data_IF_760491389359
#
_entry.id   IF_760491389359
#
_cell.length_a   1.000
_cell.length_b   1.000
_cell.length_c   1.000
_cell.angle_alpha   90.00
_cell.angle_beta   90.00
_cell.angle_gamma   90.00
#
_symmetry.space_group_name_H-M   'P 1'
#
loop_
_entity.id
_entity.type
_entity.pdbx_description
1 polymer ?
#
# COMPACT_ATOMS: atom_id res chain seq x y z
N UNK A 1 31.99 39.44 15.38
CA UNK A 1 33.57 38.63 14.54
C UNK A 1 33.50 37.93 16.10
N UNK A 2 33.15 36.80 16.79
CA UNK A 2 33.32 36.59 18.02
C UNK A 2 34.83 36.12 18.10
N UNK A 3 35.26 36.90 18.61
CA UNK A 3 37.12 36.43 19.05
C UNK A 3 37.28 35.35 19.90
N UNK A 4 37.70 34.03 19.44
CA UNK A 4 37.70 32.85 20.24
C UNK A 4 38.55 33.36 21.15
N UNK A 5 38.07 32.64 22.35
CA UNK A 5 38.87 32.64 23.54
C UNK A 5 39.39 31.49 23.90
N UNK A 6 40.91 32.10 23.26
CA UNK A 6 41.84 31.25 23.09
C UNK A 6 42.29 30.66 24.63
N UNK A 7 41.92 31.30 25.63
CA UNK A 7 41.79 31.25 27.40
C UNK A 7 41.04 29.61 27.47
N UNK A 8 39.73 30.08 26.90
CA UNK A 8 38.72 28.54 26.84
C UNK A 8 39.54 27.24 26.85
N UNK A 9 40.17 27.19 25.45
CA UNK A 9 41.02 25.97 24.47
C UNK A 9 42.19 25.48 25.68
N UNK A 10 42.91 26.70 26.22
CA UNK A 10 43.74 26.70 27.20
C UNK A 10 43.29 26.17 28.49
N UNK A 11 42.66 26.28 28.79
CA UNK A 11 42.31 25.79 30.71
C UNK A 11 41.33 24.40 29.99
N UNK A 12 41.76 23.88 28.92
CA UNK A 12 40.30 22.56 29.07
C UNK A 12 42.00 21.36 28.81
N UNK A 13 41.39 20.10 29.21
CA UNK A 13 41.89 18.82 29.62
C UNK A 13 41.43 18.02 28.14
N UNK A 14 42.48 17.74 27.40
CA UNK A 14 41.64 17.14 26.10
C UNK A 14 40.94 16.02 26.46
N UNK A 15 41.78 14.98 27.31
CA UNK A 15 41.17 13.68 27.74
C UNK A 15 39.78 13.47 28.87
N UNK A 16 39.73 15.00 29.71
CA UNK A 16 38.66 14.98 30.22
C UNK A 16 36.78 15.55 29.62
N UNK A 17 37.00 16.12 28.68
CA UNK A 17 35.82 17.19 27.98
C UNK A 17 34.91 15.67 27.71
N UNK A 18 33.83 16.74 28.25
CA UNK A 18 32.39 15.89 27.93
C UNK A 18 32.00 16.35 26.78
N UNK A 19 30.93 15.05 26.32
CA UNK A 19 30.64 15.53 24.73
C UNK A 19 29.84 16.52 24.10
N UNK A 20 29.21 17.21 25.13
CA UNK A 20 28.77 18.85 25.26
C UNK A 20 29.58 19.56 24.50
N UNK A 21 30.46 19.43 25.29
CA UNK A 21 31.82 20.51 25.21
C UNK A 21 32.80 20.49 24.21
N UNK A 22 32.69 19.07 23.68
CA UNK A 22 33.55 18.28 22.44
C UNK A 22 32.88 19.03 20.99
N UNK A 23 31.13 19.43 21.36
CA UNK A 23 30.20 19.85 20.36
C UNK A 23 30.61 21.40 20.08
N UNK A 24 30.46 22.16 21.51
CA UNK A 24 30.71 23.33 21.47
C UNK A 24 31.94 24.04 20.50
N UNK A 25 33.53 23.23 20.97
CA UNK A 25 34.58 23.40 20.41
C UNK A 25 34.93 22.98 19.26
N UNK A 26 33.71 22.12 18.22
CA UNK A 26 33.91 22.01 17.18
C UNK A 26 33.91 23.20 16.26
N UNK A 27 32.48 23.38 16.28
CA UNK A 27 32.35 24.95 15.59
C UNK A 27 33.44 25.80 15.96
N UNK A 28 34.16 26.79 17.23
CA UNK A 28 34.86 27.22 17.77
C UNK A 28 36.60 26.99 16.66
N UNK A 29 37.12 25.57 16.42
CA UNK A 29 37.70 24.84 16.24
C UNK A 29 37.76 25.38 14.51
N UNK A 30 36.90 24.90 13.88
CA UNK A 30 36.59 25.26 12.85
C UNK A 30 36.33 26.33 11.89
N UNK A 31 36.20 27.59 12.81
CA UNK A 31 36.15 28.72 12.02
C UNK A 31 37.07 29.55 12.84
N UNK A 32 38.12 28.78 13.72
CA UNK A 32 39.27 29.19 13.80
C UNK A 32 40.63 29.95 12.86
N UNK A 33 40.72 31.36 13.19
CA UNK A 33 41.42 32.18 12.25
C UNK A 33 42.68 32.85 13.14
N UNK A 34 43.96 32.78 13.17
CA UNK A 34 44.47 33.20 14.07
C UNK A 34 45.50 34.53 13.39
N UNK A 35 45.30 35.44 14.44
CA UNK A 35 46.01 36.66 14.41
C UNK A 35 46.82 36.69 15.17
N UNK A 36 47.31 35.89 16.40
CA UNK A 36 48.09 36.27 17.36
C UNK A 36 49.21 35.04 17.23
N UNK A 37 50.91 35.33 17.69
CA UNK A 37 51.58 34.53 17.79
C UNK A 37 51.36 33.45 18.85
N UNK A 38 50.99 32.68 18.47
CA UNK A 38 50.47 31.27 20.32
C UNK A 38 52.18 30.49 19.96
N UNK A 39 52.14 30.08 21.42
CA UNK A 39 53.27 29.51 21.28
C UNK A 39 53.58 27.57 21.30
N UNK A 40 54.30 27.27 21.08
CA UNK A 40 54.42 25.79 20.59
C UNK A 40 53.84 25.56 21.82
N UNK A 41 53.80 25.07 22.89
CA UNK A 41 52.82 24.59 23.86
C UNK A 41 51.57 24.96 23.69
N UNK A 42 50.95 25.92 23.75
CA UNK A 42 49.60 26.19 23.31
C UNK A 42 49.17 25.62 21.84
N UNK A 43 50.14 25.50 20.65
CA UNK A 43 50.02 24.56 19.55
C UNK A 43 49.89 23.34 19.85
N UNK A 44 50.57 22.54 20.76
CA UNK A 44 50.42 21.63 21.06
C UNK A 44 48.97 20.50 22.01
N UNK A 45 48.77 21.75 22.81
CA UNK A 45 47.32 21.30 23.16
C UNK A 45 46.21 21.85 22.69
N UNK A 46 46.29 22.62 21.65
CA UNK A 46 44.93 22.94 20.31
C UNK A 46 45.04 21.94 19.47
N UNK A 47 46.01 21.08 19.09
CA UNK A 47 46.01 19.83 18.29
C UNK A 47 45.82 18.31 19.04
N UNK A 48 45.52 18.39 20.44
CA UNK A 48 45.23 17.36 21.43
C UNK A 48 43.74 17.68 21.47
N UNK A 49 43.28 19.19 21.30
CA UNK A 49 41.59 19.42 21.35
C UNK A 49 41.06 19.05 20.05
N UNK A 50 41.87 19.55 19.15
CA UNK A 50 41.50 19.09 18.20
C UNK A 50 41.35 17.32 17.51
N UNK A 51 42.69 16.60 17.44
CA UNK A 51 42.41 14.99 17.61
C UNK A 51 40.94 14.59 18.35
N UNK A 52 40.71 15.15 19.93
CA UNK A 52 39.59 14.72 20.50
C UNK A 52 38.31 14.66 19.89
N UNK A 53 37.96 15.80 19.43
CA UNK A 53 37.21 16.26 18.63
C UNK A 53 36.51 15.32 17.23
N UNK A 54 38.49 15.49 16.72
CA UNK A 54 37.81 15.06 15.37
C UNK A 54 37.70 13.10 15.54
N UNK A 55 37.76 12.53 16.68
CA UNK A 55 37.75 11.28 17.28
C UNK A 55 36.11 11.22 17.34
N UNK A 56 35.85 12.09 18.07
CA UNK A 56 34.09 11.62 18.49
C UNK A 56 33.44 12.26 17.46
N UNK A 57 33.50 13.33 16.68
CA UNK A 57 32.87 13.15 15.60
C UNK A 57 33.24 12.30 14.74
N UNK A 58 34.22 11.40 13.98
CA UNK A 58 34.26 10.33 13.79
C UNK A 58 33.67 8.98 14.31
N UNK A 59 33.24 8.66 15.73
CA UNK A 59 32.62 8.00 16.27
C UNK A 59 30.87 7.89 15.97
N UNK A 60 30.13 9.82 16.39
CA UNK A 60 29.13 9.83 15.79
C UNK A 60 28.85 9.61 14.03
N UNK A 61 30.13 9.69 13.34
CA UNK A 61 29.64 9.70 11.46
C UNK A 61 29.58 7.65 11.68
N UNK A 62 30.31 7.12 12.02
CA UNK A 62 29.89 5.51 12.18
C UNK A 62 28.83 5.20 13.04
N UNK A 63 28.42 5.82 13.61
CA UNK A 63 26.77 5.40 14.19
C UNK A 63 26.14 5.80 13.23
N UNK A 64 25.82 6.77 12.80
CA UNK A 64 25.09 7.18 11.85
C UNK A 64 24.66 6.40 10.38
N UNK A 65 26.10 6.36 10.15
CA UNK A 65 26.70 4.96 8.95
C UNK A 65 25.80 4.02 9.20
N UNK A 66 25.88 3.44 10.76
CA UNK A 66 25.35 2.24 11.06
C UNK A 66 24.01 2.31 11.13
N UNK A 67 23.44 3.14 11.34
CA UNK A 67 22.00 3.43 11.34
C UNK A 67 21.05 3.47 10.51
N UNK A 68 22.13 4.21 9.27
CA UNK A 68 21.40 4.25 7.78
C UNK A 68 21.71 3.04 6.93
N UNK A 69 22.25 1.82 7.14
CA UNK A 69 22.55 0.68 7.05
C UNK A 69 21.62 0.03 7.43
N UNK A 70 20.83 -0.24 8.88
CA UNK A 70 19.69 -1.19 9.68
C UNK A 70 18.49 -0.10 8.61
N UNK A 71 18.33 1.14 8.73
CA UNK A 71 17.13 1.21 7.94
C UNK A 71 16.98 1.13 6.55
N UNK A 72 18.40 1.05 5.79
CA UNK A 72 18.43 0.49 3.96
C UNK A 72 18.03 -0.82 4.22
N UNK A 73 18.39 -1.64 4.95
CA UNK A 73 18.72 -3.49 5.29
C UNK A 73 16.71 -3.36 5.80
N UNK A 74 15.86 -2.51 6.49
CA UNK A 74 14.95 -2.68 6.70
C UNK A 74 13.80 -2.33 6.05
N UNK A 75 14.03 -0.75 5.12
CA UNK A 75 13.13 -0.81 3.87
C UNK A 75 13.34 -1.60 2.74
N UNK A 76 14.54 -2.40 2.33
CA UNK A 76 14.09 -3.66 1.48
C UNK A 76 13.53 -4.48 1.97
N UNK A 77 13.51 -5.24 3.26
CA UNK A 77 12.58 -6.48 3.86
C UNK A 77 11.24 -5.82 3.93
N UNK A 78 10.73 -4.72 4.49
CA UNK A 78 9.34 -4.36 4.49
C UNK A 78 8.42 -3.96 2.91
N UNK A 79 10.04 -4.00 1.83
CA UNK A 79 9.65 -3.31 0.48
C UNK A 79 9.30 -5.14 -0.17
N UNK A 80 9.92 -5.74 0.09
CA UNK A 80 10.28 -7.38 -0.63
C UNK A 80 8.81 -7.75 0.04
N UNK A 81 8.10 -7.57 1.28
CA UNK A 81 7.07 -8.08 2.32
C UNK A 81 6.03 -7.82 1.30
N UNK A 82 5.74 -6.31 1.22
CA UNK A 82 4.58 -5.88 1.02
C UNK A 82 4.76 -5.98 -0.60
N UNK A 83 5.71 -6.29 -1.36
CA UNK A 83 5.42 -6.36 -3.23
C UNK A 83 4.99 -8.34 -2.85
N UNK A 84 5.38 -8.74 -2.00
CA UNK A 84 4.94 -10.52 -2.30
C UNK A 84 3.19 -10.50 -1.95
N UNK A 85 3.29 -9.86 -0.66
CA UNK A 85 1.78 -9.41 -0.51
C UNK A 85 0.78 -8.65 -1.44
N UNK A 86 0.98 -7.69 -2.15
CA UNK A 86 0.52 -7.49 -2.99
C UNK A 86 0.28 -8.84 -4.19
N UNK A 87 1.27 -9.13 -4.87
CA UNK A 87 1.19 -10.69 -5.70
C UNK A 87 0.36 -11.36 -5.13
N UNK A 88 0.47 -12.03 -4.17
CA UNK A 88 -0.31 -13.18 -2.97
C UNK A 88 -2.20 -12.48 -3.30
N UNK A 89 -2.50 -11.58 -3.32
CA UNK A 89 -4.02 -10.69 -3.10
C UNK A 89 -4.40 -10.38 -4.90
N UNK A 90 -3.28 -10.34 -5.91
CA UNK A 90 -3.59 -10.34 -7.02
C UNK A 90 -4.13 -11.65 -7.71
N UNK A 91 -3.47 -12.78 -7.37
CA UNK A 91 -2.97 -14.18 -7.32
C UNK A 91 -4.85 -14.03 -6.87
N UNK A 92 -5.21 -14.09 -5.54
CA UNK A 92 -6.83 -14.35 -5.13
C UNK A 92 -7.80 -13.67 -5.05
N UNK A 93 -7.60 -12.36 -6.07
CA UNK A 93 -8.56 -11.65 -6.95
C UNK A 93 -8.62 -12.60 -8.13
N UNK A 94 -7.83 -12.67 -9.05
CA UNK A 94 -8.08 -13.21 -10.49
C UNK A 94 -8.12 -14.52 -9.76
N UNK A 95 -8.46 -15.37 -9.00
CA UNK A 95 -9.14 -16.88 -8.75
C UNK A 95 -10.66 -16.20 -8.85
N UNK A 96 -10.94 -15.49 -8.04
CA UNK A 96 -12.45 -14.94 -7.24
C UNK A 96 -12.84 -14.79 -8.64
N UNK A 97 -12.15 -13.46 -9.67
CA UNK A 97 -12.43 -13.18 -11.02
C UNK A 97 -12.47 -14.20 -11.78
N UNK A 98 -11.83 -15.19 -12.02
CA UNK A 98 -12.12 -16.66 -12.51
C UNK A 98 -13.40 -17.61 -12.08
N UNK A 99 -13.49 -17.37 -11.03
CA UNK A 99 -14.91 -18.31 -10.04
C UNK A 99 -16.01 -17.45 -10.68
N UNK A 100 -16.34 -16.59 -10.34
CA UNK A 100 -17.74 -15.32 -11.11
C UNK A 100 -17.74 -15.34 -12.17
N UNK A 101 -16.67 -15.37 -12.97
CA UNK A 101 -16.88 -15.86 -14.70
C UNK A 101 -17.88 -17.05 -14.83
N UNK A 102 -17.16 -17.94 -14.65
CA UNK A 102 -17.12 -19.17 -14.46
C UNK A 102 -19.29 -19.20 -14.23
N UNK A 103 -19.59 -18.76 -13.29
CA UNK A 103 -20.72 -18.59 -12.44
C UNK A 103 -21.77 -17.94 -13.43
N UNK A 104 -21.22 -16.57 -14.07
CA UNK A 104 -22.03 -15.92 -14.70
C UNK A 104 -22.41 -16.63 -16.50
N UNK A 105 -21.30 -17.05 -16.67
CA UNK A 105 -21.61 -18.40 -17.58
C UNK A 105 -22.77 -19.23 -17.76
N UNK A 106 -22.87 -20.11 -16.34
CA UNK A 106 -23.84 -21.11 -16.11
C UNK A 106 -24.47 -20.53 -16.29
N UNK A 107 -24.91 -19.17 -15.17
CA UNK A 107 -26.31 -18.65 -14.90
C UNK A 107 -26.69 -18.11 -16.23
N UNK A 108 -26.28 -17.50 -17.28
CA UNK A 108 -26.55 -17.07 -18.42
C UNK A 108 -27.62 -18.32 -19.10
N UNK A 109 -26.69 -19.38 -19.22
CA UNK A 109 -27.18 -20.38 -20.28
C UNK A 109 -28.56 -21.21 -19.72
N UNK A 110 -28.73 -21.08 -18.19
CA UNK A 110 -30.08 -21.73 -17.72
C UNK A 110 -30.75 -20.77 -17.45
N UNK A 111 -30.58 -19.04 -18.01
CA UNK A 111 -31.81 -18.28 -18.15
C UNK A 111 -32.11 -17.96 -19.73
N UNK A 112 -31.12 -18.46 -20.08
CA UNK A 112 -31.71 -18.68 -21.64
C UNK A 112 -32.96 -19.70 -22.07
N UNK A 113 -32.73 -21.02 -21.69
CA UNK A 113 -32.91 -22.15 -21.80
C UNK A 113 -34.25 -22.04 -20.76
N UNK A 114 -34.88 -21.53 -19.67
CA UNK A 114 -35.92 -21.04 -18.96
C UNK A 114 -36.99 -20.32 -19.57
N UNK A 115 -36.18 -19.09 -20.45
CA UNK A 115 -37.08 -18.45 -21.10
C UNK A 115 -37.70 -18.89 -22.70
N UNK A 116 -36.95 -20.17 -22.97
CA UNK A 116 -37.52 -20.96 -24.34
C UNK A 116 -38.51 -21.68 -24.13
N UNK A 117 -38.52 -22.21 -23.03
CA UNK A 117 -39.72 -23.11 -22.18
C UNK A 117 -40.71 -22.34 -22.18
N UNK A 118 -40.68 -20.94 -21.27
CA UNK A 118 -41.92 -20.12 -21.19
C UNK A 118 -42.31 -19.70 -22.51
N UNK A 119 -41.60 -19.25 -23.17
CA UNK A 119 -42.76 -18.77 -24.64
C UNK A 119 -43.02 -20.63 -25.08
N UNK A 120 -42.30 -21.61 -25.11
CA UNK A 120 -43.32 -22.92 -25.88
C UNK A 120 -44.84 -23.11 -24.69
N UNK A 121 -44.59 -22.53 -23.46
CA UNK A 121 -45.83 -22.53 -22.23
C UNK A 121 -46.86 -21.65 -22.81
N UNK A 122 -46.61 -20.58 -22.91
CA UNK A 122 -47.35 -19.33 -23.87
C UNK A 122 -48.34 -19.69 -24.77
N UNK A 123 -47.05 -20.10 -25.75
CA UNK A 123 -48.05 -20.47 -27.48
C UNK A 123 -48.43 -21.49 -27.12
N UNK A 124 -48.47 -22.93 -26.40
CA UNK A 124 -49.34 -23.99 -25.98
C UNK A 124 -50.57 -23.31 -25.06
N UNK A 125 -50.53 -22.28 -24.64
CA UNK A 125 -51.70 -21.88 -23.46
C UNK A 125 -52.54 -21.25 -24.49
N UNK A 126 -52.22 -20.67 -25.40
CA UNK A 126 -52.76 -19.38 -26.74
C UNK A 126 -53.45 -20.45 -27.52
N UNK A 127 -53.07 -22.01 -28.11
CA UNK A 127 -53.26 -22.77 -29.12
C UNK A 127 -54.86 -23.29 -27.91
N UNK A 128 -54.16 -23.98 -26.32
CA UNK A 128 -55.66 -24.34 -25.70
C UNK A 128 -56.78 -23.22 -25.37
N UNK A 129 -56.61 -22.37 -25.54
CA UNK A 129 -57.20 -21.34 -25.37
C UNK A 129 -58.51 -21.19 -26.80
N UNK A 130 -57.75 -20.89 -27.92
CA UNK A 130 -58.19 -21.57 -29.46
C UNK A 130 -59.32 -22.35 -29.64
N UNK A 131 -58.76 -23.65 -28.80
CA UNK A 131 -59.54 -24.81 -28.80
C UNK A 131 -60.57 -24.95 -28.22
N UNK A 132 -60.44 -24.68 -27.05
CA UNK A 132 -61.43 -23.87 -26.06
C UNK A 132 -62.62 -23.18 -26.86
N UNK A 133 -62.47 -21.70 -27.02
CA UNK A 133 -63.10 -21.41 -28.15
C UNK A 133 -63.82 -22.08 -29.29
N UNK A 134 -63.19 -22.85 -29.85
CA UNK A 134 -63.98 -23.17 -30.81
C UNK A 134 -64.74 -24.48 -30.31
N UNK A 135 -64.25 -25.31 -29.26
CA UNK A 135 -65.05 -26.29 -28.64
C UNK A 135 -66.63 -25.85 -27.74
N UNK A 136 -66.46 -24.38 -27.30
CA UNK A 136 -67.54 -23.81 -26.63
C UNK A 136 -68.81 -23.18 -27.85
N UNK A 137 -67.79 -22.89 -28.94
CA UNK A 137 -68.94 -22.83 -29.99
C UNK A 137 -69.72 -23.77 -30.66
N UNK A 138 -69.00 -24.95 -31.06
CA UNK A 138 -69.58 -26.25 -31.66
C UNK A 138 -70.80 -26.66 -30.49
N UNK A 139 -70.51 -26.80 -29.45
CA UNK A 139 -71.11 -26.94 -27.96
C UNK A 139 -72.56 -26.17 -27.97
N UNK A 140 -72.40 -24.85 -28.24
CA UNK A 140 -73.29 -23.72 -28.45
C UNK A 140 -74.12 -24.38 -29.62
N UNK A 141 -73.81 -24.46 -30.46
CA UNK A 141 -74.47 -25.27 -32.21
C UNK A 141 -75.32 -26.23 -31.59
N UNK A 142 -74.47 -26.90 -31.28
CA UNK A 142 -75.40 -28.25 -31.02
C UNK A 142 -76.78 -28.36 -29.88
N UNK A 143 -76.21 -27.34 -29.24
CA UNK A 143 -77.48 -27.04 -27.78
C UNK A 143 -79.05 -26.35 -28.39
N UNK A 144 -78.19 -25.04 -29.46
CA UNK A 144 -79.58 -25.01 -30.44
C UNK A 144 -80.16 -25.66 -31.11
N UNK A 145 -78.65 -26.87 -31.74
CA UNK A 145 -79.98 -27.78 -32.76
C UNK A 145 -80.93 -28.74 -32.05
N UNK A 146 -80.35 -29.19 -30.66
CA UNK A 146 -81.34 -30.35 -30.14
C UNK A 146 -82.43 -29.26 -29.41
N UNK A 147 -82.42 -27.85 -29.22
CA UNK A 147 -83.35 -27.09 -28.62
C UNK A 147 -84.29 -27.01 -30.08
N UNK A 148 -84.23 -26.95 -31.18
CA UNK A 148 -85.23 -27.02 -32.25
C UNK A 148 -85.81 -28.40 -32.00
N UNK A 149 -85.35 -29.21 -32.04
CA UNK A 149 -86.04 -30.74 -31.50
C UNK A 149 -87.03 -30.88 -30.50
N UNK A 150 -86.57 -30.28 -29.58
CA UNK A 150 -87.31 -30.35 -28.31
C UNK A 150 -88.14 -29.54 -28.07
N UNK A 151 -89.15 -28.80 -29.07
CA UNK A 151 -90.39 -29.08 -29.65
C UNK A 151 -91.16 -29.13 -30.02
#
# INVERSE_FOLDING_TARGET
MASINLNRILSITPESMSEQEKEELYFDVVNFETSQKVSNEQLKLMFRVVQEILKFKGEQVDSLVSEIENLAARQGEEEARRHQSLLDEIQLLQGQLSQTRKFDTFSGSNLDEIHQELVKAELKIEQLMTELQSAERELLNEKREVEKFAK
#
